data_IF_909401234246
#
_entry.id   IF_909401234246
#
_cell.length_a   1.000
_cell.length_b   1.000
_cell.length_c   1.000
_cell.angle_alpha   90.00
_cell.angle_beta   90.00
_cell.angle_gamma   90.00
#
_symmetry.space_group_name_H-M   'P 1'
#
loop_
_entity.id
_entity.type
_entity.pdbx_description
1 polymer ?
#
# COMPACT_ATOMS: atom_id res chain seq x y z
N UNK A 1 18.00 -4.49 -33.65
CA UNK A 1 18.00 -3.15 -32.76
C UNK A 1 18.38 -2.96 -31.54
N UNK A 2 19.29 -2.27 -30.61
CA UNK A 2 19.58 -2.09 -29.48
C UNK A 2 17.96 -1.55 -28.84
N UNK A 3 16.85 -1.71 -27.95
CA UNK A 3 16.11 -0.80 -27.17
C UNK A 3 17.24 0.17 -26.80
N UNK A 4 16.44 1.23 -26.94
CA UNK A 4 16.49 2.33 -26.08
C UNK A 4 15.94 2.26 -24.57
N UNK A 5 17.40 2.72 -24.16
CA UNK A 5 16.79 2.63 -22.46
C UNK A 5 15.94 3.27 -21.68
N UNK A 6 14.84 3.25 -21.17
CA UNK A 6 13.78 3.62 -20.42
C UNK A 6 14.69 4.21 -19.00
N UNK A 7 14.19 5.67 -18.98
CA UNK A 7 15.00 6.14 -17.73
C UNK A 7 14.66 5.42 -16.42
N UNK A 8 15.47 5.92 -15.38
CA UNK A 8 15.25 5.03 -14.30
C UNK A 8 13.75 5.42 -13.28
N UNK A 9 13.82 6.11 -13.32
CA UNK A 9 12.26 6.96 -12.70
C UNK A 9 11.26 6.23 -13.37
N UNK A 10 11.22 5.83 -14.64
CA UNK A 10 9.85 4.89 -15.35
C UNK A 10 9.76 3.37 -15.08
N UNK A 11 10.98 2.87 -14.81
CA UNK A 11 11.34 1.73 -14.17
C UNK A 11 10.97 1.65 -13.32
N UNK A 12 10.73 2.11 -12.15
CA UNK A 12 10.24 2.09 -10.81
C UNK A 12 8.64 1.19 -10.53
N UNK A 13 8.07 1.14 -11.62
CA UNK A 13 7.05 0.94 -11.08
C UNK A 13 5.82 1.46 -12.50
N UNK A 14 4.36 2.11 -12.42
CA UNK A 14 3.64 2.28 -13.64
C UNK A 14 3.74 3.70 -13.97
N UNK A 15 4.03 4.22 -14.98
CA UNK A 15 3.37 5.40 -15.60
C UNK A 15 2.98 5.81 -16.52
N UNK A 16 2.41 7.15 -16.51
CA UNK A 16 1.56 7.48 -17.65
C UNK A 16 2.42 8.04 -18.82
N UNK A 17 1.55 7.66 -20.07
CA UNK A 17 2.29 8.39 -21.28
C UNK A 17 2.03 9.96 -21.31
N UNK A 18 1.71 10.62 -20.23
CA UNK A 18 2.22 12.26 -19.66
C UNK A 18 3.22 12.18 -19.06
N UNK A 19 3.80 11.20 -18.25
CA UNK A 19 4.97 11.52 -17.33
C UNK A 19 6.01 10.85 -18.70
N UNK A 20 5.99 10.04 -19.70
CA UNK A 20 6.76 9.34 -20.32
C UNK A 20 7.46 10.86 -21.31
N UNK A 21 6.37 11.33 -21.92
CA UNK A 21 6.21 13.26 -22.76
C UNK A 21 7.29 13.78 -21.93
N UNK A 22 6.74 14.01 -20.57
CA UNK A 22 7.54 14.77 -19.94
C UNK A 22 9.15 14.41 -19.53
N UNK A 23 9.59 13.11 -19.95
CA UNK A 23 10.85 12.49 -19.33
C UNK A 23 11.57 12.53 -20.88
N UNK A 24 11.19 12.94 -21.95
CA UNK A 24 11.48 13.09 -23.49
C UNK A 24 11.51 11.16 -23.95
N UNK A 25 10.67 10.28 -23.32
CA UNK A 25 10.53 9.15 -24.33
C UNK A 25 9.95 9.33 -25.61
N UNK A 26 10.10 8.84 -26.44
CA UNK A 26 9.32 8.44 -27.89
C UNK A 26 8.44 7.75 -27.09
N UNK A 27 7.32 8.24 -28.46
CA UNK A 27 6.05 7.22 -28.38
C UNK A 27 6.42 5.56 -29.08
N UNK A 28 7.30 5.70 -29.60
CA UNK A 28 7.87 4.19 -30.45
C UNK A 28 8.49 3.37 -29.35
N UNK A 29 9.12 3.76 -28.44
CA UNK A 29 9.56 3.33 -27.11
C UNK A 29 8.92 2.94 -25.97
N UNK A 30 7.35 3.97 -26.24
CA UNK A 30 6.49 3.19 -24.85
C UNK A 30 5.60 2.77 -25.63
N UNK A 31 5.59 1.85 -27.47
CA UNK A 31 5.30 0.95 -27.91
C UNK A 31 6.13 -0.71 -27.71
N UNK A 32 7.43 -0.60 -26.81
CA UNK A 32 8.31 -1.56 -27.15
C UNK A 32 7.68 -2.54 -25.93
N UNK A 33 7.89 -4.25 -26.54
CA UNK A 33 7.08 -5.35 -26.03
C UNK A 33 7.67 -5.23 -24.90
N UNK A 34 8.98 -4.71 -24.26
CA UNK A 34 9.68 -4.76 -22.44
C UNK A 34 7.92 -3.91 -22.10
N UNK A 35 7.20 -3.15 -22.40
CA UNK A 35 6.22 -2.39 -21.35
C UNK A 35 4.82 -2.96 -21.84
N UNK A 36 4.22 -3.58 -20.57
CA UNK A 36 2.66 -3.55 -20.71
C UNK A 36 1.86 -2.84 -20.50
N UNK A 37 0.52 -2.82 -21.35
CA UNK A 37 -0.31 -1.75 -21.34
C UNK A 37 -1.45 -1.90 -19.92
N UNK A 38 -1.51 -1.42 -18.91
CA UNK A 38 -2.59 -2.21 -17.77
C UNK A 38 -3.73 -1.17 -17.62
N UNK A 39 -3.63 -0.08 -18.18
CA UNK A 39 -4.82 0.42 -18.95
C UNK A 39 -4.38 1.80 -20.07
N UNK A 40 -5.78 2.29 -20.56
CA UNK A 40 -5.30 3.71 -21.77
C UNK A 40 -4.51 4.64 -20.62
N UNK A 41 -3.42 4.60 -21.42
CA UNK A 41 -2.44 5.67 -21.04
C UNK A 41 -1.13 5.89 -19.61
N UNK A 42 -1.31 4.25 -19.70
CA UNK A 42 -0.34 3.59 -18.19
C UNK A 42 0.30 2.47 -19.02
N UNK A 43 1.74 2.52 -18.78
CA UNK A 43 2.67 1.49 -18.63
C UNK A 43 2.97 0.82 -17.66
N UNK A 44 3.54 -0.21 -17.32
CA UNK A 44 4.17 -0.73 -16.60
C UNK A 44 5.34 -1.71 -17.20
N UNK A 45 6.65 -1.64 -17.03
CA UNK A 45 8.15 -2.51 -17.33
C UNK A 45 7.55 -4.31 -16.96
N UNK A 46 7.77 -4.48 -17.78
CA UNK A 46 7.53 -5.87 -17.49
C UNK A 46 8.28 -7.10 -16.61
N UNK A 47 9.48 -6.11 -16.48
CA UNK A 47 10.09 -6.85 -15.49
C UNK A 47 10.33 -6.15 -13.93
N UNK A 48 9.58 -5.25 -14.00
CA UNK A 48 8.80 -4.23 -12.51
C UNK A 48 8.07 -5.79 -11.77
N UNK A 49 9.11 -5.44 -10.48
CA UNK A 49 8.37 -6.14 -9.61
C UNK A 49 7.42 -5.13 -8.84
N UNK A 50 6.94 -4.49 -9.34
CA UNK A 50 6.04 -3.26 -8.10
C UNK A 50 5.04 -3.58 -7.97
N UNK A 51 4.84 -3.19 -6.33
CA UNK A 51 3.41 -3.43 -6.02
C UNK A 51 2.87 -2.03 -5.11
N UNK A 52 1.82 -2.55 -4.66
CA UNK A 52 1.75 -0.93 -3.63
C UNK A 52 0.96 0.41 -4.68
N UNK A 53 1.81 1.03 -4.04
CA UNK A 53 1.90 2.55 -4.51
C UNK A 53 2.85 2.53 -5.77
N UNK A 54 3.81 1.92 -5.62
CA UNK A 54 4.30 2.27 -7.18
C UNK A 54 3.55 1.57 -8.37
N UNK A 55 3.16 0.43 -8.17
CA UNK A 55 2.48 -0.15 -9.24
C UNK A 55 0.53 0.79 -9.85
N UNK A 56 0.36 1.76 -8.91
CA UNK A 56 -0.85 2.21 -8.86
C UNK A 56 -0.28 4.07 -9.36
N UNK A 57 0.64 4.64 -9.12
CA UNK A 57 1.14 5.92 -8.96
C UNK A 57 0.52 6.55 -10.85
N UNK A 58 0.75 5.64 -11.91
CA UNK A 58 0.07 6.30 -13.02
C UNK A 58 -1.35 6.61 -12.85
N UNK A 59 -2.17 6.11 -12.36
CA UNK A 59 -3.51 6.07 -12.11
C UNK A 59 -4.11 7.81 -11.57
N UNK A 60 -2.95 7.71 -10.63
CA UNK A 60 -3.03 9.45 -9.84
C UNK A 60 -2.47 10.42 -10.61
N UNK A 61 -1.28 10.17 -11.28
CA UNK A 61 -0.87 10.92 -12.00
C UNK A 61 -1.22 11.34 -13.09
N UNK A 62 -2.21 10.17 -13.79
CA UNK A 62 -2.85 10.44 -14.74
C UNK A 62 -3.75 11.53 -14.96
N UNK A 63 -5.20 11.76 -14.23
CA UNK A 63 -5.78 12.56 -13.79
C UNK A 63 -5.50 13.07 -12.28
N UNK A 64 -5.60 14.60 -12.60
CA UNK A 64 -5.18 15.36 -10.86
C UNK A 64 -6.62 15.19 -10.11
N UNK A 65 -7.82 14.45 -10.17
CA UNK A 65 -8.66 14.68 -9.80
C UNK A 65 -8.56 13.17 -9.00
N UNK A 66 -8.32 12.29 -9.62
CA UNK A 66 -8.60 11.06 -9.42
C UNK A 66 -7.96 10.62 -8.16
N UNK A 67 -8.08 9.58 -7.01
CA UNK A 67 -7.95 9.45 -5.91
C UNK A 67 -8.22 7.82 -5.58
N UNK A 68 -6.97 6.97 -5.01
CA UNK A 68 -7.34 6.09 -4.73
C UNK A 68 -8.18 5.84 -3.63
N UNK A 69 -9.35 4.38 -3.57
CA UNK A 69 -9.94 4.73 -2.17
C UNK A 69 -10.37 2.95 -1.61
N UNK A 70 -10.81 2.70 -0.82
CA UNK A 70 -11.81 1.21 -0.54
C UNK A 70 -10.81 0.41 -0.87
N UNK A 71 -10.51 -0.99 -1.15
CA UNK A 71 -9.13 -2.02 -1.21
C UNK A 71 -8.70 -1.63 -1.49
N UNK A 72 -8.14 -0.58 -2.83
CA UNK A 72 -6.77 -0.23 -3.68
C UNK A 72 -6.39 0.68 -2.36
N UNK A 73 -6.50 1.84 -1.64
CA UNK A 73 -6.06 2.28 -0.87
C UNK A 73 -5.50 1.61 0.26
N UNK A 74 -6.28 0.66 1.12
CA UNK A 74 -6.13 -0.39 2.25
C UNK A 74 -4.81 -0.88 1.95
N UNK A 75 -4.77 -1.50 0.42
CA UNK A 75 -3.54 -2.44 -0.03
C UNK A 75 -2.39 -1.74 0.38
N UNK A 76 -2.48 0.31 -0.30
CA UNK A 76 -1.28 1.09 -0.19
C UNK A 76 -1.11 0.96 1.10
N UNK A 77 -1.54 1.23 1.92
CA UNK A 77 -1.55 1.22 3.65
C UNK A 77 -0.74 -0.11 4.50
N UNK A 78 -1.19 -1.25 3.60
CA UNK A 78 -0.96 -2.59 3.90
C UNK A 78 -1.51 -3.39 4.70
N UNK A 79 -3.12 -2.40 4.84
CA UNK A 79 -4.05 -3.46 5.84
C UNK A 79 -3.97 -5.13 5.45
N UNK A 80 -4.40 -5.46 6.57
CA UNK A 80 -4.47 -6.80 6.41
C UNK A 80 -5.86 -6.99 5.66
N UNK A 81 -5.84 -7.95 4.79
CA UNK A 81 -6.83 -7.70 3.94
C UNK A 81 -7.50 -9.51 4.00
N UNK A 82 -9.14 -9.92 3.81
CA UNK A 82 -8.87 -11.26 4.03
C UNK A 82 -8.61 -11.76 2.58
N UNK A 83 -8.91 -13.18 2.66
CA UNK A 83 -8.11 -13.82 1.65
C UNK A 83 -9.09 -13.33 0.14
N UNK A 84 -10.24 -13.84 0.33
CA UNK A 84 -11.52 -13.55 -0.64
C UNK A 84 -11.22 -12.51 -1.30
N UNK A 85 -10.58 -11.33 -0.92
CA UNK A 85 -10.28 -9.75 -1.48
C UNK A 85 -8.65 -9.72 -1.91
N UNK A 86 -7.65 -11.11 -1.65
CA UNK A 86 -6.12 -10.82 -2.35
C UNK A 86 -6.43 -11.07 -3.76
N UNK A 87 -7.21 -11.85 -4.25
CA UNK A 87 -7.63 -11.75 -5.64
C UNK A 87 -8.37 -10.61 -6.73
N UNK A 88 -8.71 -9.77 -6.35
CA UNK A 88 -9.72 -8.86 -7.07
C UNK A 88 -8.77 -7.84 -7.36
N UNK A 89 -7.75 -8.01 -8.23
CA UNK A 89 -7.11 -6.92 -8.62
C UNK A 89 -7.36 -5.63 -9.37
N UNK A 90 -9.10 -5.24 -9.41
CA UNK A 90 -9.56 -4.32 -9.86
C UNK A 90 -9.12 -2.97 -8.77
N UNK A 91 -8.88 -1.82 -9.64
CA UNK A 91 -8.19 -0.60 -9.04
C UNK A 91 -9.88 0.32 -8.62
N UNK A 92 -9.58 0.38 -7.27
CA UNK A 92 -10.78 1.25 -6.87
C UNK A 92 -10.39 2.99 -7.16
N UNK A 93 -11.21 3.69 -7.79
CA UNK A 93 -10.71 4.95 -8.07
C UNK A 93 -12.20 5.94 -7.57
N UNK A 94 -11.91 6.91 -6.54
CA UNK A 94 -12.95 8.34 -6.49
C UNK A 94 -12.36 9.35 -7.14
N UNK A 95 -13.62 10.19 -7.60
CA UNK A 95 -13.86 11.23 -7.73
C UNK A 95 -14.13 11.82 -6.77
N UNK A 96 -13.77 13.82 -6.50
CA UNK A 96 -15.23 14.10 -5.73
C UNK A 96 -16.24 14.66 -6.21
N UNK A 97 -17.46 14.42 -5.55
CA UNK A 97 -18.75 15.12 -6.67
C UNK A 97 -18.28 16.21 -7.51
N UNK A 98 -19.42 16.65 -8.26
CA UNK A 98 -19.15 17.36 -8.86
C UNK A 98 -18.05 16.96 -10.37
N UNK A 99 -16.80 16.21 -10.36
CA UNK A 99 -16.71 15.50 -11.43
C UNK A 99 -16.98 14.34 -12.13
N UNK A 100 -16.75 14.22 -13.21
CA UNK A 100 -17.05 12.59 -13.86
C UNK A 100 -16.66 11.45 -13.46
N UNK A 101 -17.82 10.68 -13.51
CA UNK A 101 -17.38 8.83 -13.21
C UNK A 101 -16.09 8.23 -13.65
N UNK A 102 -15.07 7.62 -13.03
CA UNK A 102 -13.97 7.25 -13.76
C UNK A 102 -14.48 5.91 -13.79
N UNK A 103 -14.26 6.04 -15.74
CA UNK A 103 -14.44 4.80 -16.49
C UNK A 103 -13.11 4.36 -17.35
N UNK A 104 -12.81 3.72 -16.83
CA UNK A 104 -11.28 2.75 -17.44
C UNK A 104 -11.51 1.09 -17.24
N UNK A 105 -10.72 0.21 -17.76
CA UNK A 105 -10.68 -0.99 -17.86
C UNK A 105 -9.99 -1.58 -16.97
N UNK A 106 -10.51 -2.71 -16.17
CA UNK A 106 -9.60 -2.68 -14.66
C UNK A 106 -10.01 -1.43 -13.43
N UNK A 107 -10.85 -0.79 -13.56
CA UNK A 107 -11.07 -0.02 -12.49
C UNK A 107 -12.59 0.13 -11.93
N UNK A 108 -13.18 -0.13 -11.01
CA UNK A 108 -14.18 0.26 -10.61
C UNK A 108 -14.21 1.86 -9.81
N UNK A 109 -14.83 2.52 -10.63
CA UNK A 109 -15.04 4.09 -10.26
C UNK A 109 -16.08 4.42 -8.95
N UNK A 110 -15.75 5.23 -7.98
CA UNK A 110 -16.90 5.56 -7.59
C UNK A 110 -16.84 7.38 -7.62
N UNK A 111 -17.67 7.87 -7.40
CA UNK A 111 -17.74 9.60 -6.78
C UNK A 111 -18.76 9.89 -5.65
N UNK A 112 -17.21 10.29 -5.07
CA UNK A 112 -17.35 10.32 -3.31
C UNK A 112 -17.78 11.78 -2.79
N UNK A 113 -17.96 12.09 -1.39
CA UNK A 113 -18.15 13.45 -0.73
C UNK A 113 -16.74 13.29 0.47
N UNK A 114 -15.75 13.91 -0.09
CA UNK A 114 -14.42 14.14 0.64
C UNK A 114 -14.25 15.67 1.34
N UNK A 115 -13.97 15.36 3.17
CA UNK A 115 -13.66 16.29 3.63
C UNK A 115 -12.32 16.84 3.72
N UNK A 116 -11.78 17.94 3.53
CA UNK A 116 -10.11 18.73 3.05
C UNK A 116 -9.18 17.66 3.65
N UNK A 117 -9.67 17.05 4.86
CA UNK A 117 -8.41 16.02 5.44
C UNK A 117 -8.10 14.30 4.98
N UNK A 118 -9.17 14.11 4.30
CA UNK A 118 -9.50 12.83 4.00
C UNK A 118 -8.68 12.22 3.18
N UNK A 119 -8.09 13.05 1.88
CA UNK A 119 -7.54 12.71 0.73
C UNK A 119 -5.94 13.12 0.80
N UNK A 120 -5.41 12.48 1.06
CA UNK A 120 -3.53 12.35 1.59
C UNK A 120 -2.70 11.82 0.18
N UNK A 121 -1.42 12.39 0.12
CA UNK A 121 -0.57 11.67 -0.93
C UNK A 121 0.32 11.37 0.08
N UNK A 122 0.53 9.87 0.00
CA UNK A 122 1.67 8.68 0.51
C UNK A 122 2.03 7.74 -0.77
N UNK A 123 3.65 7.75 -0.77
CA UNK A 123 4.69 7.55 -1.64
C UNK A 123 4.13 8.15 -2.96
N UNK A 124 3.97 9.40 -3.49
CA UNK A 124 3.46 9.40 -4.91
C UNK A 124 2.16 8.87 -5.60
N UNK A 125 1.56 8.81 -4.65
CA UNK A 125 -0.19 8.04 -4.96
C UNK A 125 -1.17 9.16 -4.12
N UNK A 126 -2.02 9.90 -4.53
CA UNK A 126 -3.20 10.11 -3.84
C UNK A 126 -4.36 9.43 -3.55
N UNK A 127 -4.46 9.21 -2.03
CA UNK A 127 -5.57 8.01 -1.73
C UNK A 127 -6.67 8.70 -0.49
N UNK A 128 -7.50 7.67 -0.04
CA UNK A 128 -8.16 8.70 1.18
C UNK A 128 -6.83 8.37 1.98
N UNK A 129 -7.39 9.19 3.46
CA UNK A 129 -6.54 8.57 4.59
C UNK A 129 -6.84 7.56 5.20
N UNK A 130 -5.99 6.86 6.33
CA UNK A 130 -6.37 5.70 6.67
C UNK A 130 -7.79 5.27 7.50
N UNK A 131 -8.41 6.33 8.06
CA UNK A 131 -9.65 6.39 9.02
C UNK A 131 -10.38 6.65 7.54
N UNK A 132 -10.55 7.49 6.73
CA UNK A 132 -11.53 7.32 5.39
C UNK A 132 -11.37 6.07 4.70
N UNK A 133 -10.20 5.35 4.39
CA UNK A 133 -9.91 3.88 3.75
C UNK A 133 -11.13 3.19 4.95
N UNK A 134 -10.49 3.33 6.21
CA UNK A 134 -11.41 2.13 7.15
C UNK A 134 -13.14 2.25 6.77
N UNK A 135 -13.37 3.57 6.71
CA UNK A 135 -14.72 3.70 6.68
C UNK A 135 -15.30 2.92 5.22
N UNK A 136 -14.49 3.19 4.22
CA UNK A 136 -14.62 2.90 2.82
C UNK A 136 -14.90 1.21 2.50
N UNK A 137 -14.21 0.67 3.57
CA UNK A 137 -14.58 -0.42 3.92
C UNK A 137 -15.33 -1.47 4.54
N UNK A 138 -16.19 -0.82 5.08
CA UNK A 138 -16.91 -1.00 6.81
C UNK A 138 -18.20 -1.62 5.53
N UNK A 139 -18.52 -1.16 4.08
CA UNK A 139 -19.68 -1.95 3.07
C UNK A 139 -19.19 -3.35 2.36
N UNK A 140 -17.99 -3.86 2.50
CA UNK A 140 -17.10 -4.67 2.05
C UNK A 140 -16.86 -5.91 3.32
N UNK A 141 -16.34 -5.49 4.08
CA UNK A 141 -15.50 -6.22 5.36
C UNK A 141 -16.93 -6.77 6.67
N UNK A 142 -16.51 -7.94 7.35
CA UNK A 142 -17.28 -8.25 8.43
C UNK A 142 -16.68 -7.40 9.97
N UNK A 143 -17.84 -7.41 10.53
CA UNK A 143 -17.03 -6.21 11.44
C UNK A 143 -16.16 -6.23 12.40
N UNK A 144 -15.96 -7.85 12.31
CA UNK A 144 -14.49 -8.77 12.93
C UNK A 144 -13.26 -8.29 12.43
N UNK A 145 -13.16 -8.25 10.91
CA UNK A 145 -12.30 -8.23 10.13
C UNK A 145 -12.43 -6.04 9.31
N UNK A 146 -13.45 -5.79 9.82
CA UNK A 146 -13.47 -4.47 9.93
C UNK A 146 -12.48 -3.72 10.92
N UNK A 147 -12.75 -4.33 12.30
CA UNK A 147 -11.66 -4.30 13.63
C UNK A 147 -10.50 -4.70 13.52
N UNK A 148 -10.17 -5.49 12.84
CA UNK A 148 -8.90 -6.06 12.50
C UNK A 148 -8.02 -5.19 11.75
N UNK A 149 -8.78 -4.44 10.44
CA UNK A 149 -8.33 -3.73 10.00
C UNK A 149 -8.23 -1.92 10.68
N UNK A 150 -8.88 -1.82 11.48
CA UNK A 150 -9.04 -0.47 12.00
C UNK A 150 -7.82 -0.85 13.08
N UNK A 151 -7.57 -1.62 14.03
CA UNK A 151 -6.81 -1.99 15.13
C UNK A 151 -5.39 -2.07 14.40
N UNK A 152 -4.85 -2.42 13.21
CA UNK A 152 -3.94 -2.18 12.20
C UNK A 152 -3.34 -0.55 11.83
N UNK A 153 -4.42 -0.34 11.82
CA UNK A 153 -4.38 1.00 10.63
C UNK A 153 -4.00 2.63 12.14
N UNK A 154 -4.58 2.00 13.64
CA UNK A 154 -4.33 2.82 14.52
C UNK A 154 -2.86 2.63 15.13
N UNK A 155 -2.67 1.67 15.70
CA UNK A 155 -1.29 0.94 16.26
C UNK A 155 -0.10 1.26 15.35
N UNK A 156 -0.14 1.45 13.94
CA UNK A 156 0.72 1.51 13.05
C UNK A 156 0.84 3.18 12.93
N UNK A 157 0.32 4.34 13.92
CA UNK A 157 1.23 5.44 14.09
C UNK A 157 1.60 6.16 15.38
N UNK A 158 2.71 4.96 15.63
CA UNK A 158 3.93 5.61 16.35
C UNK A 158 3.72 4.96 17.94
N UNK A 159 4.59 5.13 19.01
CA UNK A 159 5.04 4.44 20.10
C UNK A 159 4.32 4.90 21.60
N UNK A 160 3.75 5.80 21.41
CA UNK A 160 3.17 5.87 22.14
C UNK A 160 1.83 5.34 22.67
N UNK A 161 1.19 4.27 21.51
CA UNK A 161 -0.07 3.69 21.63
C UNK A 161 0.63 1.92 22.10
N UNK A 162 0.61 1.90 23.40
CA UNK A 162 0.88 0.35 23.84
C UNK A 162 -0.48 -0.58 23.14
N UNK A 163 0.40 -1.63 22.49
CA UNK A 163 -0.24 -2.04 21.53
C UNK A 163 -1.33 -3.25 22.44
N UNK A 164 -2.43 -3.21 22.30
CA UNK A 164 -3.73 -4.05 23.53
C UNK A 164 -2.83 -4.93 23.44
N UNK A 165 -2.76 -5.45 24.75
CA UNK A 165 -2.33 -7.50 24.88
C UNK A 165 -2.77 -8.28 24.74
N UNK A 166 -2.48 -9.49 24.78
CA UNK A 166 -2.66 -10.38 24.03
C UNK A 166 -4.49 -11.03 24.47
N UNK A 167 -5.63 -10.29 23.49
CA UNK A 167 -6.80 -11.00 23.08
C UNK A 167 -6.40 -12.16 22.05
N UNK A 168 -5.62 -12.02 21.11
CA UNK A 168 -5.82 -12.37 19.62
C UNK A 168 -4.37 -12.17 19.03
N UNK A 169 -3.49 -11.65 19.70
CA UNK A 169 -2.14 -12.44 19.50
C UNK A 169 -1.45 -13.36 19.45
N UNK A 170 -0.97 -13.60 18.34
CA UNK A 170 -0.27 -14.80 17.64
C UNK A 170 0.91 -14.62 18.66
N UNK A 171 1.51 -15.58 19.91
CA UNK A 171 2.59 -15.21 20.85
C UNK A 171 4.12 -15.05 19.44
N UNK A 172 4.39 -13.41 19.85
CA UNK A 172 5.59 -13.13 18.74
C UNK A 172 6.40 -13.00 20.51
N UNK A 173 7.14 -14.18 20.55
CA UNK A 173 8.35 -13.93 21.72
C UNK A 173 9.20 -13.27 20.64
N UNK A 174 9.72 -12.18 21.39
CA UNK A 174 10.87 -11.83 20.86
C UNK A 174 12.13 -12.41 22.05
N UNK A 175 13.09 -12.74 20.86
CA UNK A 175 13.73 -13.60 22.01
C UNK A 175 15.18 -12.92 21.23
N UNK A 176 16.28 -11.98 21.68
CA UNK A 176 17.53 -11.86 21.69
C UNK A 176 17.98 -12.46 21.31
N UNK A 177 18.76 -13.00 20.17
CA UNK A 177 19.93 -14.00 19.70
C UNK A 177 21.17 -13.16 19.59
N UNK A 178 22.43 -12.85 20.10
CA UNK A 178 23.55 -12.34 19.88
C UNK A 178 24.00 -12.41 18.45
N UNK A 179 23.78 -11.25 17.36
CA UNK A 179 23.75 -11.52 16.00
C UNK A 179 23.79 -10.85 15.00
N UNK A 180 21.89 -9.79 16.20
CA UNK A 180 21.81 -8.69 14.95
C UNK A 180 21.05 -9.16 13.63
N UNK A 181 20.35 -10.34 13.68
CA UNK A 181 19.51 -11.18 12.67
C UNK A 181 18.04 -11.58 13.46
N UNK A 182 17.20 -10.79 13.46
CA UNK A 182 15.97 -10.84 14.06
C UNK A 182 15.27 -12.30 13.07
N UNK A 183 15.49 -13.85 13.87
CA UNK A 183 14.05 -14.62 13.16
C UNK A 183 13.25 -15.01 13.88
N UNK A 184 12.13 -14.67 13.43
CA UNK A 184 10.64 -15.99 14.19
C UNK A 184 10.68 -17.12 13.04
N UNK A 185 10.58 -17.78 14.31
CA UNK A 185 10.66 -19.38 14.49
C UNK A 185 9.44 -19.47 14.61
N UNK A 186 7.60 -20.53 13.90
CA UNK A 186 6.89 -20.83 14.83
C UNK A 186 7.09 -22.23 15.31
N UNK A 187 6.96 -22.68 16.46
CA UNK A 187 6.52 -23.56 16.83
C UNK A 187 5.38 -23.95 17.59
N UNK A 188 4.11 -24.92 17.55
CA UNK A 188 2.83 -24.63 18.01
C UNK A 188 3.05 -26.34 18.80
N UNK A 189 2.57 -26.32 20.03
CA UNK A 189 1.86 -27.42 20.91
C UNK A 189 0.13 -27.39 20.93
N UNK A 190 -0.15 -28.69 20.99
CA UNK A 190 -1.71 -29.12 20.48
C UNK A 190 -2.79 -28.53 21.53
N UNK A 191 -4.09 -28.06 20.84
CA UNK A 191 -5.17 -28.62 21.95
C UNK A 191 -6.52 -28.11 21.27
N UNK A 192 -7.22 -28.22 19.82
CA UNK A 192 -8.22 -28.04 19.28
C UNK A 192 -8.26 -27.80 18.11
N UNK A 193 -8.87 -28.69 16.86
CA UNK A 193 -9.02 -28.57 15.59
C UNK A 193 -10.13 -27.49 14.97
N UNK A 194 -9.19 -26.40 15.02
CA UNK A 194 -10.18 -25.49 13.97
C UNK A 194 -8.58 -25.53 12.96
N UNK A 195 -8.54 -25.63 11.52
CA UNK A 195 -7.65 -25.45 10.73
C UNK A 195 -7.43 -24.03 10.06
N UNK A 196 -6.14 -23.53 11.08
CA UNK A 196 -5.88 -21.62 10.98
C UNK A 196 -4.83 -21.92 10.25
N UNK A 197 -4.17 -22.88 9.60
CA UNK A 197 -2.09 -22.94 9.33
C UNK A 197 -2.19 -21.93 8.14
N UNK A 198 -3.10 -21.21 8.23
CA UNK A 198 -2.59 -19.90 6.52
C UNK A 198 -2.14 -18.81 6.53
N UNK A 199 -1.77 -18.26 7.70
CA UNK A 199 -1.69 -16.56 8.47
C UNK A 199 -0.60 -16.43 8.80
N UNK A 200 0.94 -17.09 7.97
CA UNK A 200 2.06 -16.79 7.91
C UNK A 200 2.06 -15.79 6.49
N UNK A 201 1.81 -14.70 6.70
CA UNK A 201 2.33 -13.83 5.91
C UNK A 201 4.03 -13.40 6.25
N UNK A 202 5.17 -14.12 5.86
CA UNK A 202 6.75 -13.24 6.16
C UNK A 202 6.64 -11.89 5.27
N UNK A 203 7.12 -11.55 6.97
CA UNK A 203 8.43 -10.38 6.59
C UNK A 203 7.72 -9.02 5.86
N UNK A 204 8.11 -7.98 6.36
CA UNK A 204 9.76 -7.22 7.00
C UNK A 204 9.32 -5.63 7.77
N UNK A 205 10.02 -5.36 8.69
CA UNK A 205 9.92 -4.65 9.63
C UNK A 205 10.52 -3.11 8.74
N UNK A 206 9.82 -2.04 8.46
CA UNK A 206 9.76 -1.27 7.33
C UNK A 206 11.48 -0.39 7.74
N UNK A 207 12.17 -0.51 6.91
CA UNK A 207 13.70 0.26 7.21
C UNK A 207 13.20 1.74 6.85
N UNK A 208 12.97 2.16 8.26
CA UNK A 208 12.12 3.95 8.80
C UNK A 208 11.72 4.14 10.17
N UNK A 209 11.58 2.72 10.74
CA UNK A 209 11.53 3.20 12.37
C UNK A 209 12.66 2.94 13.38
N UNK A 210 14.14 3.36 12.42
CA UNK A 210 15.34 3.93 12.79
C UNK A 210 15.64 5.10 12.67
N UNK A 211 15.75 5.72 13.58
CA UNK A 211 16.85 6.87 13.40
C UNK A 211 16.52 8.08 12.76
N UNK A 212 16.12 9.32 13.31
CA UNK A 212 17.32 10.52 13.18
C UNK A 212 16.83 11.48 13.76
N UNK A 213 18.13 11.69 15.04
CA UNK A 213 18.00 12.93 15.53
C UNK A 213 17.40 12.99 16.69
N UNK A 214 17.91 12.81 17.98
CA UNK A 214 17.70 13.21 19.52
C UNK A 214 19.24 13.22 20.18
N UNK A 215 20.21 13.59 19.65
CA UNK A 215 21.40 13.89 20.33
C UNK A 215 21.45 15.23 20.72
N UNK A 216 20.77 15.32 21.55
CA UNK A 216 21.61 16.82 22.90
C UNK A 216 21.12 17.14 24.13
N UNK A 217 21.96 16.46 25.07
CA UNK A 217 21.05 17.67 26.34
C UNK A 217 20.26 16.69 27.05
N UNK A 218 20.89 16.18 28.16
CA UNK A 218 20.46 15.79 29.65
C UNK A 218 21.80 16.36 30.43
N UNK A 219 21.39 17.24 31.14
CA UNK A 219 22.79 18.24 32.35
C UNK A 219 22.68 16.67 33.25
N UNK A 220 24.08 16.60 33.83
CA UNK A 220 24.71 15.74 34.67
C UNK A 220 23.75 16.35 35.93
N UNK A 221 23.00 15.37 37.16
CA UNK A 221 23.11 15.59 38.57
C UNK A 221 24.29 15.13 39.07
N UNK A 222 24.37 16.20 39.86
CA UNK A 222 25.86 16.60 40.94
C UNK A 222 25.55 15.33 42.28
#
# INVERSE_FOLDING_TARGET
MRKAILPDHLNNGSFSLRASDKAGVTRTRTAAKDLVTVSRGIRVPVQSGATGSAALRAYTDLDDTSILTSLSAARVWGAPLPARHRGDWRIHLARRRGFSFPRRANVVGHVLTFFPDEVLEYDGVRLTSPARTWLDLAGLLTVEELVAVGDYLVCCHGLHFRCPGPLYAVSMTCGTLSGGTVACGVSGQHGRQLSWSAWAATRSLRPGCASRSLMQACPNPS
#
